data_IF_121966728714
#
_entry.id   IF_121966728714
#
_cell.length_a   1.000
_cell.length_b   1.000
_cell.length_c   1.000
_cell.angle_alpha   90.00
_cell.angle_beta   90.00
_cell.angle_gamma   90.00
#
_symmetry.space_group_name_H-M   'P 1'
#
loop_
_entity.id
_entity.type
_entity.pdbx_description
1 polymer ?
#
# COMPACT_ATOMS: atom_id res chain seq x y z
N UNK A 1 -10.36 -47.94 16.89
CA UNK A 1 -9.65 -47.04 17.74
C UNK A 1 -8.74 -46.09 16.47
N UNK A 2 -8.97 -45.28 16.32
CA UNK A 2 -8.05 -44.12 15.43
C UNK A 2 -6.76 -43.66 16.32
N UNK A 3 -5.89 -44.61 15.73
CA UNK A 3 -4.61 -44.31 16.61
C UNK A 3 -4.68 -42.96 16.73
N UNK A 4 -4.62 -42.36 17.93
CA UNK A 4 -4.64 -40.97 18.68
C UNK A 4 -3.50 -39.85 17.85
N UNK A 5 -2.40 -40.37 17.71
CA UNK A 5 -1.40 -40.50 16.79
C UNK A 5 -1.96 -39.20 15.41
N UNK A 6 -2.51 -40.14 14.58
CA UNK A 6 -3.28 -39.55 13.50
C UNK A 6 -4.36 -38.38 13.68
N UNK A 7 -5.04 -38.52 14.03
CA UNK A 7 -5.63 -37.43 14.39
C UNK A 7 -5.15 -35.91 15.02
N UNK A 8 -3.94 -35.88 15.74
CA UNK A 8 -2.79 -35.02 16.38
C UNK A 8 -2.48 -34.40 14.69
N UNK A 9 -1.57 -34.91 14.10
CA UNK A 9 -1.39 -34.89 13.07
C UNK A 9 -2.03 -34.14 11.98
N UNK A 10 -3.22 -34.46 11.38
CA UNK A 10 -4.14 -33.65 10.77
C UNK A 10 -4.85 -32.38 11.59
N UNK A 11 -4.83 -32.34 12.84
CA UNK A 11 -5.03 -31.27 13.25
C UNK A 11 -3.88 -30.08 13.00
N UNK A 12 -2.47 -30.28 13.08
CA UNK A 12 -1.49 -29.80 12.63
C UNK A 12 -1.49 -29.26 11.83
N UNK A 13 -1.72 -29.99 10.81
CA UNK A 13 -1.38 -29.98 9.35
C UNK A 13 -2.98 -29.08 8.88
N UNK A 14 -3.70 -29.10 9.32
CA UNK A 14 -5.22 -28.12 9.00
C UNK A 14 -4.46 -26.42 9.37
N UNK A 15 -4.05 -26.35 10.79
CA UNK A 15 -3.79 -25.49 11.55
C UNK A 15 -2.51 -24.95 10.71
N UNK A 16 -1.50 -25.01 9.68
CA UNK A 16 -0.62 -24.79 9.71
C UNK A 16 -0.91 -24.05 7.54
N UNK A 17 -2.19 -24.85 7.32
CA UNK A 17 -3.12 -24.66 5.84
C UNK A 17 -3.64 -23.37 6.15
N UNK A 18 -4.33 -23.00 6.97
CA UNK A 18 -5.24 -22.19 7.75
C UNK A 18 -4.28 -20.97 8.05
N UNK A 19 -2.82 -20.97 8.20
CA UNK A 19 -1.95 -20.13 8.72
C UNK A 19 -1.59 -19.39 7.61
N UNK A 20 -1.52 -19.84 6.70
CA UNK A 20 -1.14 -19.49 5.03
C UNK A 20 -1.54 -18.38 4.10
N UNK A 21 -2.15 -17.41 4.57
CA UNK A 21 -2.61 -15.76 4.24
C UNK A 21 -2.80 -15.34 5.48
N UNK A 22 -2.37 -13.94 5.84
CA UNK A 22 -1.86 -12.99 4.93
C UNK A 22 -0.80 -12.40 5.40
N UNK A 23 0.12 -12.28 4.24
CA UNK A 23 1.74 -11.21 4.91
C UNK A 23 1.22 -10.02 5.02
N UNK A 24 -0.12 -9.52 6.08
CA UNK A 24 -0.59 -8.19 6.40
C UNK A 24 0.98 -7.60 6.26
N UNK A 25 1.40 -6.85 5.07
CA UNK A 25 1.98 -5.82 5.44
C UNK A 25 1.42 -4.86 6.52
N UNK A 26 2.44 -4.35 6.97
CA UNK A 26 1.53 -3.27 8.42
C UNK A 26 1.32 -2.22 7.88
N UNK A 27 0.42 -2.15 7.01
CA UNK A 27 0.15 -0.54 6.22
C UNK A 27 -0.95 -0.27 7.88
N UNK A 28 -0.37 0.71 8.22
CA UNK A 28 -1.04 1.73 9.00
C UNK A 28 -2.45 1.78 9.03
N UNK A 29 -3.29 1.65 10.13
CA UNK A 29 -4.94 2.17 9.70
C UNK A 29 -5.02 3.43 9.70
N UNK A 30 -5.02 4.00 8.91
CA UNK A 30 -5.66 5.01 8.26
C UNK A 30 -6.63 4.70 7.72
N UNK A 31 -7.62 4.67 8.96
CA UNK A 31 -9.10 5.27 9.10
C UNK A 31 -9.19 6.16 7.76
N UNK A 32 -10.83 5.55 6.95
CA UNK A 32 -11.81 6.21 6.50
C UNK A 32 -11.41 7.76 5.73
N UNK A 33 -9.91 7.16 5.31
CA UNK A 33 -9.60 8.72 4.26
C UNK A 33 -9.95 8.06 2.89
N UNK A 34 -10.43 9.61 2.07
CA UNK A 34 -10.86 9.01 0.67
C UNK A 34 -9.20 8.94 0.17
N UNK A 35 -9.70 7.25 -0.78
CA UNK A 35 -8.08 6.56 -1.20
C UNK A 35 -7.12 7.18 -1.98
N UNK A 36 -7.58 8.95 -2.07
CA UNK A 36 -6.81 9.65 -2.87
C UNK A 36 -5.89 10.22 -1.85
N UNK A 37 -6.15 10.57 -0.17
CA UNK A 37 -5.35 11.37 0.43
C UNK A 37 -3.82 9.96 1.06
N UNK A 38 -3.14 11.56 1.39
CA UNK A 38 -2.11 10.74 2.00
C UNK A 38 -1.26 9.17 1.29
N UNK A 39 -1.15 9.23 -0.33
CA UNK A 39 -1.02 7.81 -1.53
C UNK A 39 -0.89 8.34 -2.17
N UNK A 40 0.43 7.47 -2.75
CA UNK A 40 0.82 7.23 -4.17
C UNK A 40 -0.37 7.68 -5.37
N UNK A 41 -0.43 8.62 -6.17
CA UNK A 41 -1.36 8.69 -7.13
C UNK A 41 -0.89 7.87 -8.62
N UNK A 42 -1.38 6.75 -8.94
CA UNK A 42 -0.75 5.87 -10.24
C UNK A 42 -1.08 6.60 -11.60
N UNK A 43 -2.71 7.24 -11.28
CA UNK A 43 -3.30 7.74 -12.32
C UNK A 43 -2.59 9.13 -12.82
N UNK A 44 -1.59 9.31 -12.18
CA UNK A 44 -0.82 10.87 -12.06
C UNK A 44 -0.24 10.23 -13.77
N UNK A 45 0.38 9.33 -13.54
CA UNK A 45 1.20 8.92 -14.98
C UNK A 45 2.88 9.11 -14.70
N UNK A 46 2.94 8.96 -15.98
CA UNK A 46 4.91 9.59 -15.63
C UNK A 46 5.47 10.79 -15.06
N UNK A 47 6.14 10.64 -14.10
CA UNK A 47 6.46 11.85 -13.21
C UNK A 47 8.15 11.50 -13.15
N UNK A 48 8.59 12.16 -14.08
CA UNK A 48 10.11 11.68 -14.63
C UNK A 48 10.98 13.27 -14.54
N UNK A 49 10.05 14.41 -14.26
CA UNK A 49 10.59 15.60 -15.17
C UNK A 49 10.13 16.67 -13.31
N UNK A 50 11.32 18.22 -13.53
CA UNK A 50 10.80 18.90 -12.12
C UNK A 50 9.50 19.57 -12.54
N UNK A 51 8.74 19.99 -14.20
CA UNK A 51 7.58 20.18 -14.12
C UNK A 51 6.28 19.29 -13.68
N UNK A 52 6.72 17.64 -13.85
CA UNK A 52 5.48 16.89 -13.37
C UNK A 52 5.93 16.86 -11.94
N UNK A 53 6.92 17.04 -11.14
CA UNK A 53 6.92 17.33 -9.38
C UNK A 53 5.73 18.16 -9.19
N UNK A 54 6.23 19.70 -9.96
CA UNK A 54 5.33 20.78 -9.75
C UNK A 54 3.90 20.15 -9.62
N UNK A 55 3.03 19.42 -11.05
CA UNK A 55 2.43 19.07 -10.91
C UNK A 55 1.55 18.15 -10.25
N UNK A 56 2.81 17.15 -9.88
CA UNK A 56 2.27 16.61 -8.59
C UNK A 56 1.59 17.12 -6.83
N UNK A 57 2.51 17.89 -7.11
CA UNK A 57 2.45 18.74 -6.12
C UNK A 57 1.05 19.11 -5.86
N UNK A 58 0.45 19.93 -7.15
CA UNK A 58 -0.74 20.82 -7.04
C UNK A 58 -1.82 20.01 -6.83
N UNK A 59 -1.95 18.86 -7.69
CA UNK A 59 -2.91 17.80 -7.90
C UNK A 59 -3.15 17.16 -6.42
N UNK A 60 -2.07 16.52 -5.82
CA UNK A 60 -2.27 16.58 -4.37
C UNK A 60 -2.53 17.38 -3.31
N UNK A 61 -2.67 19.16 -3.78
CA UNK A 61 -3.13 19.87 -2.61
C UNK A 61 -4.81 20.15 -2.88
N UNK A 62 -5.08 19.71 -4.12
CA UNK A 62 -6.38 19.97 -4.92
C UNK A 62 -7.32 18.84 -4.60
N UNK A 63 -6.73 17.35 -4.73
CA UNK A 63 -7.51 16.29 -4.44
C UNK A 63 -8.08 15.91 -3.23
N UNK A 64 -6.99 16.52 -1.87
CA UNK A 64 -7.49 16.18 -0.80
C UNK A 64 -7.16 17.24 0.19
N UNK A 65 -7.82 17.86 1.27
CA UNK A 65 -7.76 18.76 2.01
C UNK A 65 -6.56 18.27 3.24
N UNK A 66 -6.42 17.24 3.60
CA UNK A 66 -5.48 16.32 4.28
C UNK A 66 -3.98 16.52 3.78
N UNK A 67 -3.87 16.40 2.41
CA UNK A 67 -2.72 16.88 2.28
C UNK A 67 -1.79 17.87 2.21
N UNK A 68 -0.48 18.22 2.77
CA UNK A 68 0.10 19.26 2.46
C UNK A 68 0.99 19.16 1.14
N UNK A 69 0.69 18.73 -0.19
CA UNK A 69 1.33 19.04 -1.04
C UNK A 69 1.95 17.00 -1.94
N UNK A 70 2.82 16.92 -2.73
CA UNK A 70 3.33 15.68 -3.29
C UNK A 70 4.29 15.93 -3.73
N UNK A 71 4.79 14.85 -4.26
CA UNK A 71 6.30 14.83 -5.53
C UNK A 71 6.35 13.86 -5.81
N UNK A 72 7.09 13.36 -7.33
CA UNK A 72 7.90 12.48 -7.84
C UNK A 72 8.70 11.52 -6.84
N UNK A 73 8.48 10.73 -6.90
CA UNK A 73 9.33 9.36 -5.61
C UNK A 73 9.82 8.32 -6.58
N UNK A 74 10.93 7.99 -6.52
CA UNK A 74 11.64 6.75 -6.90
C UNK A 74 10.55 5.49 -6.08
N UNK A 75 10.00 4.54 -6.93
CA UNK A 75 9.47 3.46 -6.56
C UNK A 75 10.60 2.06 -6.99
N UNK A 76 10.14 1.30 -5.91
CA UNK A 76 11.11 -0.16 -5.66
C UNK A 76 10.65 -1.16 -6.95
N UNK A 77 9.22 -0.98 -7.18
CA UNK A 77 8.57 -2.05 -7.51
C UNK A 77 8.59 -2.12 -9.12
N UNK A 78 8.61 -0.56 -9.99
CA UNK A 78 8.77 -0.53 -11.38
C UNK A 78 10.59 0.26 -11.54
N UNK A 79 10.76 0.82 -12.23
CA UNK A 79 11.97 1.59 -13.10
C UNK A 79 10.86 2.93 -13.36
N UNK A 80 11.48 4.18 -12.62
CA UNK A 80 10.32 4.95 -12.63
C UNK A 80 10.21 5.95 -11.50
N UNK A 81 9.59 6.73 -11.53
CA UNK A 81 8.63 7.60 -10.39
C UNK A 81 7.49 8.03 -10.74
N UNK A 82 7.01 7.89 -9.10
CA UNK A 82 5.07 8.13 -9.19
C UNK A 82 4.66 9.18 -8.22
N UNK A 83 3.89 10.05 -8.54
CA UNK A 83 3.48 10.87 -7.74
C UNK A 83 3.14 10.39 -6.56
N UNK A 84 3.54 11.03 -5.44
CA UNK A 84 3.43 10.76 -4.29
C UNK A 84 2.79 11.91 -3.21
N UNK A 85 1.66 11.90 -2.69
CA UNK A 85 0.70 12.47 -2.05
C UNK A 85 1.17 12.71 -0.43
N UNK A 86 1.44 13.47 0.02
CA UNK A 86 2.14 13.72 1.47
C UNK A 86 0.70 14.56 2.83
N UNK A 87 0.53 13.83 3.23
CA UNK A 87 0.00 14.35 4.91
C UNK A 87 0.65 14.80 5.84
N UNK A 88 -0.33 15.76 6.69
CA UNK A 88 0.58 16.78 7.68
C UNK A 88 1.22 15.40 8.78
#
# INVERSE_FOLDING_TARGET
MASSKFVLFAILALSLLLSGTEARKTVWPSSELDPKCCSNQPEFGICDSKEDDERCAQMCLDGCPTNKGGGCQPITEAPGAVCSCYCA
#
